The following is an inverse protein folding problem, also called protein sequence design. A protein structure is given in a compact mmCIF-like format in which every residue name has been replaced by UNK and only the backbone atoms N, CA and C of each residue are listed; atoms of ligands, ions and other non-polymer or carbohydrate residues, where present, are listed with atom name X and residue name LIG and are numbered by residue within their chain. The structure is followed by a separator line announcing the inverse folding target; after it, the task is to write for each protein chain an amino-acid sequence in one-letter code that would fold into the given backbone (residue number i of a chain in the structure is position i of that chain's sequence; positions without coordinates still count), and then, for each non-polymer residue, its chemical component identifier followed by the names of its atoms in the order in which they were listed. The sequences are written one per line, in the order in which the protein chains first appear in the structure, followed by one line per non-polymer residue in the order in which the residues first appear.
data_IF_950302290851
#
_entry.id   IF_950302290851
#
_cell.length_a   1.000
_cell.length_b   1.000
_cell.length_c   1.000
_cell.angle_alpha   90.00
_cell.angle_beta   90.00
_cell.angle_gamma   90.00
#
_symmetry.space_group_name_H-M   'P 1'
#
loop_
_entity.id
_entity.type
_entity.pdbx_description
1 polymer ?
#
# COMPACT_ATOMS: atom_id res chain seq x y z
N UNK A 1 45.43 35.52 0.51
CA UNK A 1 45.39 34.14 -0.04
C UNK A 1 44.42 33.07 0.60
N UNK A 2 43.14 32.97 -0.30
CA UNK A 2 42.27 32.53 0.19
C UNK A 2 42.26 30.82 -0.30
N UNK A 3 42.37 30.09 1.26
CA UNK A 3 42.17 28.94 1.05
C UNK A 3 41.12 28.13 0.70
N UNK A 4 41.11 27.37 -0.10
CA UNK A 4 39.37 27.39 -0.78
C UNK A 4 39.47 25.79 0.19
N UNK A 5 38.10 26.24 0.34
CA UNK A 5 37.26 24.74 1.38
C UNK A 5 37.02 23.80 0.00
N UNK A 6 37.58 22.34 0.34
CA UNK A 6 36.75 21.43 -0.84
C UNK A 6 36.21 20.21 0.67
N UNK A 7 34.77 21.18 0.78
CA UNK A 7 33.58 20.11 0.98
C UNK A 7 32.87 19.26 0.43
N UNK A 8 33.35 18.33 -0.19
CA UNK A 8 32.72 17.35 -0.96
C UNK A 8 31.48 16.47 0.19
N UNK A 9 30.66 17.06 -0.10
CA UNK A 9 29.62 16.25 0.43
C UNK A 9 29.03 15.30 -0.33
N UNK A 10 29.27 14.26 -0.17
CA UNK A 10 29.29 12.67 -0.75
C UNK A 10 28.08 12.86 -0.39
N UNK A 11 26.49 12.91 -0.85
CA UNK A 11 25.86 12.58 -0.77
C UNK A 11 24.93 11.23 -1.24
N UNK A 12 25.47 10.24 -0.79
CA UNK A 12 24.90 8.94 -0.37
C UNK A 12 23.17 8.73 -0.33
N UNK A 13 22.83 8.76 -1.63
CA UNK A 13 21.46 8.67 -1.97
C UNK A 13 21.31 6.77 -1.47
N UNK A 14 20.92 6.41 -0.27
CA UNK A 14 20.91 5.18 0.34
C UNK A 14 19.10 4.74 -0.34
N UNK A 15 19.24 3.78 -1.38
CA UNK A 15 18.03 3.10 -2.01
C UNK A 15 17.56 2.44 -0.58
N UNK A 16 16.72 2.64 -0.11
CA UNK A 16 15.85 2.64 0.91
C UNK A 16 15.07 1.23 0.34
N UNK A 17 15.32 -0.02 0.28
CA UNK A 17 14.37 -0.97 0.18
C UNK A 17 13.23 -0.51 1.12
N UNK A 18 12.26 -0.50 0.23
CA UNK A 18 10.95 -0.06 1.06
C UNK A 18 10.56 -1.89 1.16
N UNK A 19 11.01 -2.26 2.49
CA UNK A 19 10.48 -3.48 2.86
C UNK A 19 8.99 -3.51 3.40
N UNK A 20 7.78 -3.93 2.76
CA UNK A 20 6.77 -4.25 3.17
C UNK A 20 6.30 -3.98 4.30
N UNK A 21 6.10 -2.75 4.92
CA UNK A 21 5.50 -2.26 6.37
C UNK A 21 4.35 -3.32 6.79
N UNK A 22 4.22 -3.57 7.78
CA UNK A 22 3.46 -4.33 8.35
C UNK A 22 1.97 -3.47 8.38
N UNK A 23 0.45 -4.49 7.90
CA UNK A 23 -0.48 -3.77 7.93
C UNK A 23 -0.72 -2.91 9.08
N UNK A 24 -0.80 -1.38 9.14
CA UNK A 24 -1.63 -1.19 10.04
C UNK A 24 -3.47 -0.76 10.42
N UNK A 25 -3.36 -2.09 11.34
CA UNK A 25 -4.36 -2.55 11.90
C UNK A 25 -6.02 -1.00 12.28
N UNK A 26 -4.84 0.26 12.69
CA UNK A 26 -5.30 1.21 12.90
C UNK A 26 -5.70 2.01 12.23
N UNK A 27 -4.87 2.04 10.62
CA UNK A 27 -5.94 2.63 9.59
C UNK A 27 -7.14 2.04 9.04
N UNK A 28 -6.93 0.72 9.73
CA UNK A 28 -8.32 -0.43 8.86
C UNK A 28 -9.17 0.43 9.89
N UNK A 29 -9.31 0.24 11.70
CA UNK A 29 -10.00 0.81 12.27
C UNK A 29 -10.70 2.07 12.23
N UNK A 30 -9.70 2.72 12.04
CA UNK A 30 -10.12 4.37 11.41
C UNK A 30 -11.02 4.46 9.99
N UNK A 31 -11.19 3.86 8.54
CA UNK A 31 -11.79 3.21 7.87
C UNK A 31 -12.88 2.97 8.25
N UNK A 32 -13.17 1.66 8.98
CA UNK A 32 -14.21 1.49 9.66
C UNK A 32 -15.17 1.94 10.46
N UNK A 33 -14.87 3.18 11.22
CA UNK A 33 -15.39 4.20 11.96
C UNK A 33 -15.72 5.15 11.05
N UNK A 34 -15.46 5.89 9.63
CA UNK A 34 -15.64 6.98 9.23
C UNK A 34 -16.62 5.96 7.66
N UNK A 35 -16.88 4.70 7.45
CA UNK A 35 -17.34 4.20 6.62
C UNK A 35 -17.77 2.54 7.26
N UNK A 36 -18.99 2.75 7.59
CA UNK A 36 -19.72 2.01 8.89
C UNK A 36 -20.16 0.70 7.61
N UNK A 37 -20.05 -0.67 8.24
CA UNK A 37 -20.40 -1.90 7.56
C UNK A 37 -21.35 -1.55 6.22
N UNK A 38 -21.06 -2.03 5.13
CA UNK A 38 -22.77 -2.05 4.70
C UNK A 38 -23.80 -2.97 4.72
N UNK A 39 -23.14 -4.16 4.88
CA UNK A 39 -24.23 -5.48 5.69
C UNK A 39 -25.25 -4.55 6.94
N UNK A 40 -24.55 -4.24 7.50
CA UNK A 40 -24.94 -4.21 9.71
C UNK A 40 -24.75 -2.67 9.57
N UNK A 41 -24.33 -1.67 8.79
CA UNK A 41 -24.53 -0.19 9.42
C UNK A 41 -23.17 -0.14 10.84
N UNK A 42 -22.74 -1.22 11.15
CA UNK A 42 -21.73 -1.05 12.48
C UNK A 42 -20.77 -0.34 11.74
N UNK A 43 -19.72 0.94 13.11
CA UNK A 43 -18.62 1.27 13.20
C UNK A 43 -17.82 0.50 13.72
N UNK A 44 -17.75 -0.63 14.09
CA UNK A 44 -16.64 -1.78 14.74
C UNK A 44 -16.88 -3.02 14.11
N UNK A 45 -15.54 -3.93 14.40
CA UNK A 45 -15.45 -5.05 13.77
C UNK A 45 -15.88 -5.77 12.54
N UNK A 46 -16.32 -7.23 11.89
CA UNK A 46 -16.01 -7.75 11.00
C UNK A 46 -16.85 -7.17 10.52
N UNK A 47 -17.34 -7.15 9.02
CA UNK A 47 -18.35 -6.73 7.93
C UNK A 47 -19.01 -8.24 7.35
N UNK A 48 -20.01 -8.94 7.55
CA UNK A 48 -20.45 -10.18 6.83
C UNK A 48 -20.41 -9.69 5.46
N UNK A 49 -19.96 -10.83 4.51
CA UNK A 49 -19.74 -10.71 3.39
C UNK A 49 -18.85 -9.53 2.37
N UNK A 50 -17.97 -8.47 3.35
CA UNK A 50 -17.17 -7.37 2.73
C UNK A 50 -15.93 -8.24 3.90
N UNK A 51 -14.96 -7.15 2.97
CA UNK A 51 -13.82 -7.17 3.33
C UNK A 51 -12.98 -5.39 2.98
N UNK A 52 -12.55 -5.27 4.03
CA UNK A 52 -11.52 -4.09 3.99
C UNK A 52 -10.49 -4.52 2.56
N UNK A 53 -10.45 -3.37 1.58
CA UNK A 53 -9.42 -3.94 0.74
C UNK A 53 -8.59 -2.20 0.23
N UNK A 54 -7.57 -2.56 -0.78
CA UNK A 54 -7.27 -1.07 -0.94
C UNK A 54 -7.58 -1.22 -1.81
N UNK A 55 -7.85 0.48 -2.46
CA UNK A 55 -7.98 1.16 -4.19
C UNK A 55 -6.94 0.55 -5.31
N UNK A 56 -5.54 1.41 -4.40
CA UNK A 56 -4.58 1.17 -5.16
C UNK A 56 -3.68 -0.22 -4.57
N UNK A 57 -3.42 -1.57 -5.25
CA UNK A 57 -2.56 -2.69 -4.44
C UNK A 57 -1.26 -1.60 -3.62
N UNK A 58 -0.98 -2.27 -2.20
CA UNK A 58 -0.09 -1.98 -1.95
C UNK A 58 1.71 -1.93 -2.67
N UNK A 59 1.47 -3.42 -2.86
CA UNK A 59 2.67 -3.79 -3.99
C UNK A 59 3.15 -2.89 -5.36
N UNK A 60 1.74 -2.67 -5.78
CA UNK A 60 2.01 -1.24 -6.25
C UNK A 60 2.31 0.14 -6.45
N UNK A 61 2.80 0.48 -4.77
CA UNK A 61 2.90 1.69 -4.09
C UNK A 61 2.02 2.52 -3.81
N UNK A 62 0.39 1.32 -3.77
CA UNK A 62 -0.86 2.10 -3.12
C UNK A 62 -0.32 2.71 -1.32
N UNK A 63 -0.56 3.63 -1.09
CA UNK A 63 -0.13 3.47 0.62
C UNK A 63 -1.51 2.78 1.33
N UNK A 64 -0.50 2.28 2.59
CA UNK A 64 -1.21 1.57 3.47
C UNK A 64 -2.82 2.64 4.31
N UNK A 65 -2.85 3.23 4.25
CA UNK A 65 -4.08 4.42 4.29
C UNK A 65 -5.59 4.13 4.57
N UNK A 66 -5.91 5.00 5.39
CA UNK A 66 -7.35 4.97 4.98
C UNK A 66 -8.46 5.32 4.25
N UNK A 67 -7.50 6.50 3.10
CA UNK A 67 -7.87 7.41 2.06
C UNK A 67 -7.81 6.36 0.63
N UNK A 68 -6.95 5.21 0.83
CA UNK A 68 -7.06 4.22 0.01
C UNK A 68 -7.71 3.28 0.20
N UNK A 69 -8.39 2.67 1.31
CA UNK A 69 -9.04 2.05 1.48
C UNK A 69 -10.95 1.72 0.78
N UNK A 70 -11.64 0.69 1.09
CA UNK A 70 -12.54 1.07 0.20
C UNK A 70 -13.41 -1.15 0.92
N UNK A 71 -14.65 -0.33 1.03
CA UNK A 71 -15.66 -2.22 1.33
C UNK A 71 -15.15 -2.39 -0.05
N UNK A 72 -15.18 -4.09 0.25
CA UNK A 72 -15.20 -5.02 -1.24
C UNK A 72 -15.91 -6.30 -1.28
N UNK A 73 -17.36 -6.74 -1.83
CA UNK A 73 -17.47 -8.13 -1.49
C UNK A 73 -16.38 -9.07 -1.54
N UNK A 74 -16.73 -10.16 -0.97
CA UNK A 74 -16.13 -11.75 -1.14
C UNK A 74 -15.50 -12.19 -2.00
N UNK A 75 -16.56 -11.72 -2.77
CA UNK A 75 -16.93 -11.85 -4.42
C UNK A 75 -16.02 -11.19 -5.27
N UNK A 76 -15.75 -10.22 -4.98
CA UNK A 76 -15.16 -9.30 -6.13
C UNK A 76 -13.76 -9.07 -6.12
N UNK A 77 -13.44 -9.43 -4.18
CA UNK A 77 -12.32 -9.57 -3.76
C UNK A 77 -11.64 -10.50 -4.59
N UNK A 78 -12.30 -11.51 -4.54
CA UNK A 78 -11.35 -12.81 -5.44
C UNK A 78 -10.96 -12.42 -6.37
N UNK A 79 -11.77 -11.47 -7.35
CA UNK A 79 -11.53 -11.12 -8.79
C UNK A 79 -10.48 -10.15 -8.89
N UNK A 80 -10.65 -9.07 -8.23
CA UNK A 80 -9.33 -8.19 -7.53
C UNK A 80 -7.97 -9.08 -7.21
N UNK A 81 -8.19 -9.59 -6.33
CA UNK A 81 -6.85 -10.50 -6.02
C UNK A 81 -6.65 -11.83 -7.18
N UNK A 82 -7.27 -12.26 -7.78
CA UNK A 82 -6.18 -12.90 -8.76
C UNK A 82 -5.80 -11.54 -10.23
N UNK A 83 -6.22 -10.41 -10.23
CA UNK A 83 -6.00 -8.85 -11.24
C UNK A 83 -4.97 -9.00 -10.51
N UNK A 84 -4.78 -8.72 -9.64
CA UNK A 84 -3.60 -7.65 -8.29
C UNK A 84 -2.53 -8.83 -8.50
N UNK A 85 -2.62 -9.68 -8.32
CA UNK A 85 -1.27 -10.90 -8.22
C UNK A 85 -0.52 -11.13 -9.04
N UNK A 86 -1.35 -10.40 -10.50
CA UNK A 86 -0.64 -10.92 -11.47
C UNK A 86 0.10 -9.92 -11.47
N UNK A 87 -0.36 -8.50 -11.94
CA UNK A 87 -0.06 -7.23 -12.30
C UNK A 87 1.42 -6.72 -10.80
N UNK A 88 1.16 -6.98 -9.64
CA UNK A 88 1.71 -6.88 -8.51
C UNK A 88 3.60 -7.79 -9.16
N UNK A 89 3.08 -9.02 -9.72
CA UNK A 89 4.32 -10.30 -10.32
C UNK A 89 4.95 -9.19 -11.35
N UNK A 90 4.42 -8.79 -12.39
CA UNK A 90 5.18 -7.99 -13.33
C UNK A 90 5.60 -6.69 -12.91
N UNK A 91 5.23 -5.73 -11.99
CA UNK A 91 5.96 -4.78 -11.18
C UNK A 91 7.38 -5.51 -10.37
N UNK A 92 7.00 -6.39 -9.47
CA UNK A 92 8.60 -6.95 -8.83
C UNK A 92 9.28 -7.44 -10.05
N UNK A 93 8.85 -8.07 -11.41
CA UNK A 93 10.05 -8.26 -12.10
C UNK A 93 10.51 -7.04 -12.86
N UNK A 94 9.98 -6.61 -13.10
CA UNK A 94 10.06 -5.02 -13.67
C UNK A 94 11.65 -4.31 -12.51
N UNK A 95 11.13 -3.84 -10.97
CA UNK A 95 11.80 -3.63 -10.29
C UNK A 95 13.06 -4.40 -10.32
N UNK A 96 13.28 -6.01 -10.41
CA UNK A 96 14.41 -6.61 -10.10
C UNK A 96 15.47 -6.77 -11.67
N UNK A 97 15.05 -5.88 -12.72
CA UNK A 97 15.63 -5.70 -13.80
C UNK A 97 16.05 -4.24 -14.38
N UNK A 98 17.55 -4.08 -14.18
CA UNK A 98 17.91 -2.71 -14.79
C UNK A 98 17.22 -2.53 -16.04
N UNK A 99 16.92 -1.35 -16.53
CA UNK A 99 16.46 -0.62 -17.60
C UNK A 99 17.69 -0.85 -18.22
N UNK A 100 17.77 -1.34 -19.53
CA UNK A 100 19.63 -1.42 -20.39
C UNK A 100 19.71 -0.06 -20.77
#
# INVERSE_FOLDING_TARGET
MRRLQFMIALLSCHAVGMAALPRDRAEVRAFIKEHPCPATGRTRGACPGYQVDHTIPLCAGGPDKRENMFWLSVEDHKFKTFTDVRECRKLRQMARTPAK
#
